data_IF_579466925346
#
_entry.id   IF_579466925346
#
_cell.length_a   1.000
_cell.length_b   1.000
_cell.length_c   1.000
_cell.angle_alpha   90.00
_cell.angle_beta   90.00
_cell.angle_gamma   90.00
#
_symmetry.space_group_name_H-M   'P 1'
#
loop_
_entity.id
_entity.type
_entity.pdbx_description
1 polymer ?
#
# COMPACT_ATOMS: atom_id res chain seq x y z
N UNK A 1 -3.59 -13.44 -10.15
CA UNK A 1 -5.09 -12.74 -8.84
C UNK A 1 -5.58 -11.74 -9.41
N UNK A 2 -6.71 -11.09 -10.06
CA UNK A 2 -6.39 -9.93 -9.94
C UNK A 2 -6.94 -8.69 -8.76
N UNK A 3 -6.08 -7.55 -8.63
CA UNK A 3 -5.40 -6.53 -7.69
C UNK A 3 -7.04 -5.98 -6.95
N UNK A 4 -6.75 -6.31 -6.25
CA UNK A 4 -7.80 -5.41 -4.82
C UNK A 4 -7.78 -4.22 -5.04
N UNK A 5 -8.95 -3.29 -4.59
CA UNK A 5 -8.40 -1.94 -4.33
C UNK A 5 -7.64 -1.05 -3.41
N UNK A 6 -6.79 -1.89 -2.46
CA UNK A 6 -5.43 -1.47 -1.51
C UNK A 6 -4.22 -2.13 -2.65
N UNK A 7 -4.36 -2.51 -3.58
CA UNK A 7 -3.37 -2.66 -4.61
C UNK A 7 -3.00 -1.26 -5.53
N UNK A 8 -4.57 -1.10 -5.91
CA UNK A 8 -3.84 0.27 -6.38
C UNK A 8 -3.74 1.14 -5.92
N UNK A 9 -4.41 1.41 -4.79
CA UNK A 9 -4.02 3.02 -3.72
C UNK A 9 -2.79 2.92 -3.11
N UNK A 10 -1.92 1.69 -3.09
CA UNK A 10 -0.38 1.49 -3.09
C UNK A 10 0.08 2.15 -4.05
N UNK A 11 -0.30 1.29 -5.55
CA UNK A 11 0.61 1.55 -6.82
C UNK A 11 0.44 3.02 -7.12
N UNK A 12 -0.68 3.88 -6.89
CA UNK A 12 -0.84 5.24 -7.08
C UNK A 12 0.08 5.85 -5.85
N UNK A 13 0.04 5.48 -4.97
CA UNK A 13 1.22 6.03 -3.94
C UNK A 13 2.61 6.03 -4.40
N UNK A 14 3.10 4.56 -4.38
CA UNK A 14 4.10 4.61 -5.05
C UNK A 14 4.67 5.23 -6.39
N UNK A 15 4.13 5.74 -7.21
CA UNK A 15 4.14 6.09 -8.56
C UNK A 15 3.89 8.20 -8.23
N UNK A 16 3.63 7.83 -7.15
CA UNK A 16 3.93 10.05 -6.49
C UNK A 16 2.32 10.45 -6.85
N UNK A 17 1.51 9.50 -6.13
CA UNK A 17 0.07 10.41 -6.60
C UNK A 17 -0.37 10.96 -5.57
N UNK A 18 0.24 10.67 -4.22
CA UNK A 18 0.11 11.82 -2.98
C UNK A 18 0.55 13.18 -3.44
N UNK A 19 1.46 13.42 -4.53
CA UNK A 19 1.47 15.21 -4.66
C UNK A 19 1.20 15.79 -6.42
N UNK A 20 1.55 14.39 -7.22
CA UNK A 20 1.45 14.57 -8.72
C UNK A 20 -0.35 13.44 -9.24
N UNK A 21 -0.33 13.76 -10.18
CA UNK A 21 -1.46 13.37 -11.18
C UNK A 21 -0.38 11.72 -11.66
N UNK A 22 -0.87 10.71 -11.44
CA UNK A 22 -0.79 9.55 -11.75
C UNK A 22 -1.32 8.84 -12.93
N UNK A 23 -0.83 8.74 -14.08
CA UNK A 23 -1.38 8.13 -15.26
C UNK A 23 -2.05 6.63 -15.31
N UNK A 24 -3.04 6.56 -15.83
CA UNK A 24 -3.52 5.29 -16.47
C UNK A 24 -3.00 4.44 -17.07
N UNK A 25 -1.82 4.97 -17.59
CA UNK A 25 -1.02 4.14 -18.67
C UNK A 25 -0.15 3.30 -17.36
N UNK A 26 0.93 4.38 -16.37
CA UNK A 26 1.46 3.91 -15.67
C UNK A 26 1.26 2.86 -14.36
N UNK A 27 -0.43 3.60 -13.87
CA UNK A 27 -1.25 2.04 -13.05
C UNK A 27 -1.33 0.77 -13.28
N UNK A 28 -1.40 1.02 -14.81
CA UNK A 28 -1.77 -0.32 -15.40
C UNK A 28 -0.51 -1.03 -16.15
N UNK A 29 0.46 -0.80 -15.96
CA UNK A 29 1.67 -0.80 -16.30
C UNK A 29 2.28 -1.27 -14.78
N UNK A 30 2.02 -0.79 -13.99
CA UNK A 30 2.62 -1.02 -12.61
C UNK A 30 2.11 -2.33 -12.13
N UNK A 31 0.44 -2.60 -12.31
CA UNK A 31 -0.38 -3.35 -11.73
C UNK A 31 -0.39 -4.65 -12.75
N UNK A 32 -0.06 -4.46 -13.66
CA UNK A 32 0.37 -5.89 -14.96
C UNK A 32 -1.47 -5.91 -15.46
N UNK A 33 -2.74 -5.00 -15.40
CA UNK A 33 -3.88 -5.23 -15.52
C UNK A 33 -3.93 -4.59 -16.86
N UNK A 34 -5.14 -4.88 -17.13
CA UNK A 34 -6.24 -3.90 -18.57
C UNK A 34 -6.53 -2.39 -18.21
N UNK A 35 -6.39 -1.76 -19.16
CA UNK A 35 -7.10 -0.18 -19.08
C UNK A 35 -8.24 0.15 -18.45
N UNK A 36 -9.39 -1.24 -18.88
CA UNK A 36 -10.96 -1.38 -18.97
C UNK A 36 -10.91 -1.59 -17.29
N UNK A 37 -9.70 -2.67 -16.52
CA UNK A 37 -10.06 -2.99 -15.19
C UNK A 37 -9.78 -1.70 -14.22
N UNK A 38 -8.51 -1.18 -14.55
CA UNK A 38 -8.16 0.31 -14.02
C UNK A 38 -8.86 0.88 -14.35
N UNK A 39 -9.91 1.29 -15.30
CA UNK A 39 -10.82 2.63 -15.47
C UNK A 39 -11.79 2.03 -14.49
N UNK A 40 -12.24 1.26 -14.37
CA UNK A 40 -13.60 0.30 -13.32
C UNK A 40 -13.37 0.69 -11.78
N UNK A 41 -11.95 0.35 -11.76
CA UNK A 41 -11.30 0.48 -9.76
C UNK A 41 -11.08 1.90 -9.44
N UNK A 42 -11.08 2.66 -10.70
CA UNK A 42 -10.78 4.10 -10.57
C UNK A 42 -11.84 4.55 -9.96
N UNK A 43 -12.84 4.61 -10.78
CA UNK A 43 -14.20 5.31 -10.36
C UNK A 43 -14.99 4.18 -9.29
N UNK A 44 -14.94 3.40 -8.97
CA UNK A 44 -15.27 2.87 -7.68
C UNK A 44 -14.11 3.08 -6.47
N UNK A 45 -12.88 3.30 -6.40
CA UNK A 45 -12.01 4.72 -5.58
C UNK A 45 -12.57 6.27 -5.34
N UNK A 46 -12.82 6.27 -6.60
CA UNK A 46 -13.35 7.67 -6.49
C UNK A 46 -14.71 7.98 -5.77
N UNK A 47 -15.96 6.83 -5.69
CA UNK A 47 -17.23 6.26 -5.04
C UNK A 47 -16.58 6.57 -3.89
N UNK A 48 -15.63 6.20 -3.05
CA UNK A 48 -14.99 5.72 -1.80
C UNK A 48 -14.25 6.71 -1.34
N UNK A 49 -14.00 8.48 -2.06
CA UNK A 49 -13.21 9.42 -1.70
C UNK A 49 -11.75 8.84 -1.76
N UNK A 50 -10.86 7.75 -2.03
CA UNK A 50 -9.81 7.74 -1.87
C UNK A 50 -9.08 8.10 -2.98
N UNK A 51 -9.18 8.64 -4.36
CA UNK A 51 -9.25 9.13 -5.49
C UNK A 51 -9.55 10.07 -5.90
N UNK A 52 -8.85 11.28 -6.38
CA UNK A 52 -9.34 12.37 -7.10
C UNK A 52 -8.70 11.79 -8.93
N UNK A 53 -9.96 11.37 -9.45
CA UNK A 53 -9.55 10.44 -10.73
C UNK A 53 -10.36 11.95 -11.92
N UNK A 54 -9.13 12.08 -13.09
CA UNK A 54 -9.74 13.01 -14.21
C UNK A 54 -8.92 12.38 -15.50
N UNK A 55 -10.51 11.45 -15.71
CA UNK A 55 -10.77 11.19 -17.29
C UNK A 55 -9.53 11.33 -18.11
N UNK A 56 -8.84 10.84 -18.35
CA UNK A 56 -7.71 10.56 -20.34
C UNK A 56 -6.44 11.26 -19.00
N UNK A 57 -6.96 11.98 -17.78
CA UNK A 57 -5.54 13.09 -17.41
C UNK A 57 -4.64 11.55 -16.09
N UNK A 58 -5.81 10.66 -15.46
CA UNK A 58 -5.01 10.43 -14.28
C UNK A 58 -6.12 10.47 -13.20
N UNK A 59 -5.12 9.97 -12.12
CA UNK A 59 -5.37 9.67 -10.55
C UNK A 59 -4.40 10.08 -9.72
N UNK A 60 -5.09 10.84 -8.78
CA UNK A 60 -4.12 11.14 -7.69
C UNK A 60 -4.86 10.63 -6.33
N UNK A 61 -3.93 10.38 -5.29
CA UNK A 61 -4.71 10.34 -4.01
C UNK A 61 -5.42 11.49 -3.18
N UNK A 62 -6.57 10.99 -2.76
CA UNK A 62 -7.15 12.47 -1.63
C UNK A 62 -6.47 12.51 -0.85
N UNK A 63 -6.62 13.38 0.77
CA UNK A 63 -5.64 12.90 1.57
C UNK A 63 -6.55 11.39 2.71
N UNK A 64 -7.47 11.22 2.68
CA UNK A 64 -8.01 9.82 2.93
C UNK A 64 -7.53 8.61 2.50
N UNK A 65 -7.07 9.04 1.05
CA UNK A 65 -6.07 7.72 0.12
C UNK A 65 -5.16 7.57 0.53
N UNK A 66 -3.91 9.23 0.50
CA UNK A 66 -2.94 9.31 1.55
C UNK A 66 -2.77 8.17 2.78
N UNK A 67 -3.45 8.91 3.36
CA UNK A 67 -3.32 8.22 5.03
C UNK A 67 -3.28 6.34 5.04
N UNK A 68 -4.90 6.26 4.12
CA UNK A 68 -4.96 4.52 4.05
C UNK A 68 -3.65 4.03 2.87
N UNK A 69 -3.13 4.93 1.94
CA UNK A 69 -1.71 4.20 1.75
C UNK A 69 -0.73 3.45 2.62
N UNK A 70 -0.20 4.86 3.31
CA UNK A 70 0.84 4.81 4.69
C UNK A 70 0.66 3.95 5.67
N UNK A 71 -0.86 3.33 6.10
CA UNK A 71 -1.04 2.53 6.45
C UNK A 71 -1.12 1.39 6.50
N UNK A 72 -1.09 0.56 5.15
CA UNK A 72 -0.88 -0.46 4.18
C UNK A 72 0.45 -0.52 3.76
N UNK A 73 1.53 0.62 4.05
CA UNK A 73 2.67 0.50 3.31
C UNK A 73 3.64 -0.11 4.92
N UNK A 74 2.79 0.47 6.07
CA UNK A 74 3.59 0.66 7.29
C UNK A 74 3.13 -0.79 7.44
N UNK A 75 1.96 -1.56 7.52
CA UNK A 75 1.75 -2.72 7.72
C UNK A 75 2.43 -4.25 6.98
N UNK A 76 3.11 -3.62 5.50
CA UNK A 76 3.52 -4.34 4.75
C UNK A 76 4.71 -4.96 5.97
N UNK A 77 5.52 -3.26 5.89
CA UNK A 77 7.13 -3.38 6.46
C UNK A 77 6.86 -3.80 8.27
N UNK A 78 6.14 -3.95 8.81
CA UNK A 78 6.16 -4.46 10.28
C UNK A 78 6.30 -6.15 9.73
N UNK A 79 5.39 -6.49 8.80
CA UNK A 79 5.12 -7.91 8.65
C UNK A 79 6.39 -8.27 7.66
N UNK A 80 7.13 -7.71 6.85
CA UNK A 80 8.42 -7.98 6.46
C UNK A 80 9.50 -8.19 7.88
N UNK A 81 9.86 -6.93 9.08
CA UNK A 81 9.96 -7.23 9.87
C UNK A 81 9.99 -8.54 10.80
N UNK A 82 8.66 -8.87 10.89
CA UNK A 82 8.05 -9.73 12.09
C UNK A 82 9.03 -10.95 11.14
N UNK A 83 8.61 -11.02 10.12
CA UNK A 83 9.12 -12.67 9.19
C UNK A 83 10.63 -12.62 9.05
N UNK A 84 11.62 -11.58 8.75
CA UNK A 84 12.76 -12.08 8.95
C UNK A 84 13.37 -12.11 10.52
N UNK A 85 12.85 -11.12 11.62
CA UNK A 85 13.49 -11.30 12.64
C UNK A 85 13.29 -12.62 13.34
N UNK A 86 11.83 -13.07 13.50
CA UNK A 86 10.98 -14.35 14.14
C UNK A 86 10.90 -15.36 13.43
N UNK A 87 10.72 -15.25 11.53
CA UNK A 87 10.64 -16.63 11.01
C UNK A 87 12.08 -17.01 10.60
N UNK A 88 12.85 -15.96 10.61
CA UNK A 88 14.17 -16.55 9.80
C UNK A 88 13.45 -16.21 8.04
N UNK A 89 12.75 -15.62 7.66
CA UNK A 89 12.75 -15.04 5.96
C UNK A 89 14.01 -14.17 6.00
N UNK A 90 14.45 -14.89 4.37
CA UNK A 90 15.38 -14.14 3.95
C UNK A 90 14.59 -12.75 3.16
N UNK A 91 15.23 -11.04 3.25
CA UNK A 91 14.61 -10.50 2.62
C UNK A 91 13.81 -10.30 1.27
N UNK A 92 14.69 -11.43 0.48
CA UNK A 92 14.45 -11.53 -1.04
C UNK A 92 12.76 -12.20 -0.94
N UNK A 93 12.85 -13.02 -0.18
CA UNK A 93 11.07 -14.06 0.11
C UNK A 93 10.51 -13.58 0.68
N UNK A 94 10.92 -12.39 1.46
CA UNK A 94 9.94 -11.78 2.61
C UNK A 94 8.67 -11.07 1.89
N UNK A 95 8.62 -10.59 0.77
CA UNK A 95 8.37 -9.42 0.23
C UNK A 95 6.64 -10.24 -0.36
N UNK A 96 6.23 -11.48 -1.22
CA UNK A 96 5.41 -12.26 -1.24
C UNK A 96 4.29 -12.22 0.10
N UNK A 97 5.18 -12.96 0.95
CA UNK A 97 4.25 -12.98 2.38
C UNK A 97 3.79 -11.96 3.24
N UNK A 98 4.61 -10.79 2.96
CA UNK A 98 3.99 -9.14 3.51
C UNK A 98 3.11 -9.02 3.20
N UNK A 99 3.19 -9.25 1.56
CA UNK A 99 1.86 -8.37 0.38
C UNK A 99 0.54 -9.60 0.45
N UNK A 100 0.32 -10.54 1.22
CA UNK A 100 -0.48 -11.34 1.27
C UNK A 100 -1.10 -10.87 2.96
N UNK A 101 -0.47 -11.07 3.55
CA UNK A 101 -0.78 -10.73 5.12
C UNK A 101 -1.64 -9.01 5.42
N UNK A 102 -0.32 -8.16 5.03
CA UNK A 102 -0.88 -7.08 4.60
C UNK A 102 -2.59 -6.56 4.58
N UNK A 103 -3.44 -7.48 3.33
CA UNK A 103 -4.85 -7.12 3.26
C UNK A 103 -5.33 -8.11 4.58
N UNK A 104 -4.92 -8.53 4.72
CA UNK A 104 -5.99 -9.87 6.05
C UNK A 104 -5.44 -9.54 7.45
N UNK A 105 -4.67 -8.31 8.19
CA UNK A 105 -4.98 -7.44 9.00
C UNK A 105 -5.41 -6.56 9.73
N UNK A 106 -6.42 -6.72 10.74
CA UNK A 106 -6.97 -5.46 11.69
C UNK A 106 -5.98 -4.56 12.15
N UNK A 107 -6.29 -3.38 12.50
CA UNK A 107 -5.43 -2.78 12.85
C UNK A 107 -4.70 -3.27 14.69
N UNK A 108 -5.55 -4.07 15.29
CA UNK A 108 -4.98 -4.41 16.67
C UNK A 108 -4.33 -5.45 16.21
N UNK A 109 -4.36 -6.07 15.38
CA UNK A 109 -3.37 -6.90 15.31
C UNK A 109 -1.78 -6.22 15.22
N UNK A 110 -2.17 -5.36 14.09
CA UNK A 110 -0.40 -4.58 13.59
C UNK A 110 -0.29 -3.75 15.34
N UNK A 111 -0.65 -3.38 15.63
CA UNK A 111 -0.74 -2.55 16.85
C UNK A 111 0.24 -3.76 17.89
N UNK A 112 -0.45 -4.50 17.82
CA UNK A 112 0.45 -5.53 19.04
C UNK A 112 1.76 -6.07 18.36
N UNK A 113 1.84 -6.35 17.11
CA UNK A 113 2.96 -6.81 16.34
C UNK A 113 3.61 -5.85 16.13
N UNK A 114 3.70 -4.71 16.36
CA UNK A 114 4.38 -3.24 16.61
C UNK A 114 4.77 -3.88 17.66
N UNK A 115 4.36 -3.78 19.01
CA UNK A 115 4.85 -3.56 20.12
C UNK A 115 5.38 -4.96 20.53
N UNK A 116 5.55 -6.20 19.97
CA UNK A 116 6.00 -7.23 19.88
C UNK A 116 7.61 -7.17 19.39
N UNK A 117 7.58 -6.15 18.47
CA UNK A 117 9.11 -5.93 17.74
C UNK A 117 9.82 -4.91 18.05
N UNK A 118 9.08 -4.06 19.46
CA UNK A 118 9.72 -3.17 20.37
C UNK A 118 9.51 -1.70 19.28
N UNK A 119 8.91 -1.43 18.53
CA UNK A 119 8.25 -0.34 17.63
C UNK A 119 9.70 0.13 17.01
N UNK A 120 9.94 -0.94 15.69
CA UNK A 120 11.01 -0.80 14.64
C UNK A 120 10.58 0.63 13.58
N UNK A 121 11.76 1.14 13.76
CA UNK A 121 11.93 2.46 12.76
C UNK A 121 11.72 1.98 10.82
N UNK A 122 12.78 0.97 10.66
CA UNK A 122 12.83 0.82 9.35
C UNK A 122 12.74 -1.08 9.02
N UNK A 123 12.16 -1.31 8.20
CA UNK A 123 11.98 -2.95 7.53
C UNK A 123 13.38 -3.25 7.13
N UNK A 124 13.30 -4.55 7.36
CA UNK A 124 14.74 -5.30 6.82
C UNK A 124 15.20 -5.21 5.33
N UNK A 125 15.08 -4.22 4.29
CA UNK A 125 15.46 -3.21 3.51
C UNK A 125 16.00 -2.07 3.58
N UNK A 126 16.08 -1.41 4.63
CA UNK A 126 17.11 -0.29 5.34
C UNK A 126 15.16 1.02 5.31
N UNK A 127 14.22 0.96 4.52
CA UNK A 127 13.66 1.97 4.46
C UNK A 127 13.28 1.64 5.19
N UNK A 128 12.49 3.31 5.56
CA UNK A 128 11.62 3.92 6.65
C UNK A 128 10.29 3.35 6.96
N UNK A 129 9.79 2.80 8.28
CA UNK A 129 8.37 2.63 7.92
C UNK A 129 7.61 3.68 8.71
N UNK A 130 6.26 4.55 7.88
CA UNK A 130 5.87 5.71 8.03
C UNK A 130 5.79 5.58 9.23
N UNK A 131 5.35 6.56 10.00
CA UNK A 131 5.09 7.07 11.31
C UNK A 131 3.43 7.08 11.01
N UNK A 132 2.23 6.33 11.17
CA UNK A 132 0.95 7.15 11.32
C UNK A 132 0.65 8.46 12.48
N UNK A 133 0.24 9.31 12.44
CA UNK A 133 0.12 10.50 12.92
C UNK A 133 -1.73 10.19 12.87
N UNK A 134 -2.35 9.77 14.15
CA UNK A 134 -3.67 9.70 14.39
C UNK A 134 -3.90 11.41 14.57
N UNK A 135 -4.51 11.81 13.47
CA UNK A 135 -5.47 13.07 13.60
C UNK A 135 -6.48 12.74 14.34
#
# INVERSE_FOLDING_TARGET
MTPNKEDYIKAIYKLGGNHEVVSNKSITNMLQISAASTTEMLNKLVAENYVDYVRYKGARLTEKGILFAERLIRTHKIWEVFLVQSLGFSPDEVHAQAEVLEHASSPELIDRLVDFLDDPTHCPHGEIIPTIHES
#
